data_IF_898705106785
#
_entry.id   IF_898705106785
#
_cell.length_a   1.000
_cell.length_b   1.000
_cell.length_c   1.000
_cell.angle_alpha   90.00
_cell.angle_beta   90.00
_cell.angle_gamma   90.00
#
_symmetry.space_group_name_H-M   'P 1'
#
loop_
_entity.id
_entity.type
_entity.pdbx_description
1 polymer ?
#
# COMPACT_ATOMS: atom_id res chain seq x y z
N UNK A 1 -14.88 -12.01 -19.20
CA UNK A 1 -15.33 -12.19 -18.11
C UNK A 1 -15.74 -13.24 -17.14
N UNK A 2 -14.37 -13.91 -16.51
CA UNK A 2 -14.37 -14.84 -15.53
C UNK A 2 -13.37 -14.82 -14.37
N UNK A 3 -13.07 -13.28 -14.70
CA UNK A 3 -12.72 -12.79 -13.22
C UNK A 3 -12.91 -12.12 -11.96
N UNK A 4 -14.97 -11.52 -12.20
CA UNK A 4 -15.57 -11.06 -11.45
C UNK A 4 -15.91 -11.86 -10.41
N UNK A 5 -16.37 -13.66 -10.78
CA UNK A 5 -16.75 -14.86 -9.68
C UNK A 5 -15.74 -15.17 -9.00
N UNK A 6 -14.16 -14.66 -8.37
CA UNK A 6 -13.55 -15.49 -7.51
C UNK A 6 -13.47 -14.35 -5.96
N UNK A 7 -13.79 -12.77 -6.43
CA UNK A 7 -13.70 -12.24 -5.46
C UNK A 7 -15.14 -11.85 -4.61
N UNK A 8 -15.78 -12.79 -4.79
CA UNK A 8 -17.19 -12.97 -4.01
C UNK A 8 -17.73 -13.54 -2.49
N UNK A 9 -16.77 -13.95 -2.39
CA UNK A 9 -16.87 -15.27 -0.87
C UNK A 9 -16.38 -14.71 -0.01
N UNK A 10 -15.56 -13.33 0.83
CA UNK A 10 -15.48 -13.49 1.94
C UNK A 10 -15.16 -11.58 1.97
N UNK A 11 -15.61 -10.95 1.39
CA UNK A 11 -15.73 -9.51 1.56
C UNK A 11 -16.74 -8.49 2.46
N UNK A 12 -17.00 -9.00 3.41
CA UNK A 12 -18.71 -8.31 3.84
C UNK A 12 -17.94 -6.83 4.87
N UNK A 13 -18.42 -5.63 3.80
CA UNK A 13 -18.36 -4.22 4.13
C UNK A 13 -19.84 -3.87 4.03
N UNK A 14 -19.90 -3.54 5.70
CA UNK A 14 -21.18 -2.80 5.42
C UNK A 14 -21.10 -1.37 5.06
N UNK A 15 -22.63 -0.91 4.74
CA UNK A 15 -22.64 0.19 4.10
C UNK A 15 -23.36 0.99 5.34
N UNK A 16 -23.16 2.18 5.85
CA UNK A 16 -24.05 3.17 6.78
C UNK A 16 -24.76 3.92 5.46
N UNK A 17 -25.91 4.36 5.93
CA UNK A 17 -27.36 4.92 5.01
C UNK A 17 -26.79 5.64 3.92
N UNK A 18 -27.03 5.33 2.88
CA UNK A 18 -27.06 6.31 1.42
C UNK A 18 -27.20 7.80 1.88
N UNK A 19 -26.25 8.58 1.88
CA UNK A 19 -26.42 9.70 1.47
C UNK A 19 -26.04 10.08 0.21
N UNK A 20 -26.84 11.26 -0.42
CA UNK A 20 -26.83 11.27 -1.93
C UNK A 20 -25.83 12.26 -2.43
N UNK A 21 -25.72 11.60 -3.16
CA UNK A 21 -24.04 12.06 -3.67
C UNK A 21 -24.14 13.26 -4.34
N UNK A 22 -22.36 14.26 -4.17
CA UNK A 22 -23.04 15.77 -4.86
C UNK A 22 -23.31 15.73 -6.36
N UNK A 23 -23.80 16.70 -6.44
CA UNK A 23 -24.91 16.69 -8.36
C UNK A 23 -23.78 16.95 -8.76
N UNK A 24 -22.30 16.99 -8.43
CA UNK A 24 -20.69 16.97 -9.70
C UNK A 24 -19.77 16.00 -9.42
N UNK A 25 -20.10 15.07 -8.74
CA UNK A 25 -18.97 13.67 -8.37
C UNK A 25 -19.16 12.80 -10.00
N UNK A 26 -18.05 12.72 -10.40
CA UNK A 26 -17.77 12.12 -11.40
C UNK A 26 -18.63 10.96 -11.69
N UNK A 27 -18.95 9.89 -12.65
CA UNK A 27 -19.85 8.58 -12.12
C UNK A 27 -18.38 7.64 -12.06
N UNK A 28 -18.41 6.52 -11.14
CA UNK A 28 -17.48 5.16 -11.45
C UNK A 28 -18.07 4.69 -12.80
N UNK A 29 -16.73 4.36 -13.32
CA UNK A 29 -17.31 3.35 -14.71
C UNK A 29 -17.68 1.63 -14.51
N UNK A 30 -18.63 1.42 -15.17
CA UNK A 30 -19.18 0.32 -15.00
C UNK A 30 -19.01 -1.04 -14.01
N UNK A 31 -17.39 -1.35 -14.23
CA UNK A 31 -16.47 -1.89 -13.21
C UNK A 31 -16.41 -1.83 -12.49
N UNK A 32 -16.12 -0.99 -12.23
CA UNK A 32 -15.95 -0.18 -10.35
C UNK A 32 -17.17 0.06 -10.10
N UNK A 33 -18.54 0.59 -10.73
CA UNK A 33 -19.95 0.35 -10.47
C UNK A 33 -20.22 -0.94 -9.92
N UNK A 34 -20.28 -1.50 -10.40
CA UNK A 34 -20.33 -3.08 -10.37
C UNK A 34 -20.23 -3.51 -8.79
N UNK A 35 -18.67 -3.38 -8.94
CA UNK A 35 -18.11 -3.71 -7.54
C UNK A 35 -18.31 -3.26 -6.49
N UNK A 36 -18.43 -2.16 -6.48
CA UNK A 36 -19.38 -0.93 -5.31
C UNK A 36 -21.00 -1.44 -4.91
N UNK A 37 -21.57 -2.08 -6.01
CA UNK A 37 -22.69 -2.61 -5.24
C UNK A 37 -22.79 -4.02 -4.96
N UNK A 38 -21.78 -4.49 -5.18
CA UNK A 38 -21.57 -5.94 -4.16
C UNK A 38 -21.16 -5.42 -3.10
N UNK A 39 -19.77 -4.49 -3.15
CA UNK A 39 -19.29 -3.99 -1.45
C UNK A 39 -20.70 -3.72 -0.76
N UNK A 40 -21.49 -2.96 -1.60
CA UNK A 40 -22.64 -1.98 -0.32
C UNK A 40 -24.07 -3.20 -0.27
N UNK A 41 -23.86 -3.88 -1.12
CA UNK A 41 -25.26 -4.99 -0.53
C UNK A 41 -24.53 -5.77 1.23
N UNK A 42 -23.68 -5.89 1.39
CA UNK A 42 -22.81 -6.31 2.69
C UNK A 42 -23.71 -6.21 3.85
N UNK A 43 -23.79 -6.66 4.42
CA UNK A 43 -24.08 -6.55 6.09
C UNK A 43 -23.37 -6.69 7.36
N UNK A 44 -21.85 -6.84 6.84
CA UNK A 44 -21.12 -7.09 7.80
C UNK A 44 -20.86 -5.81 8.51
N UNK A 45 -19.90 -5.71 10.20
CA UNK A 45 -19.49 -4.82 10.88
C UNK A 45 -18.39 -4.26 9.62
N UNK A 46 -18.79 -2.72 9.17
CA UNK A 46 -18.48 -1.51 8.58
C UNK A 46 -16.17 -1.81 9.46
N UNK A 47 -15.70 -1.67 8.66
CA UNK A 47 -14.56 -1.89 9.45
C UNK A 47 -13.76 -0.84 10.41
N UNK A 48 -14.09 0.22 10.18
CA UNK A 48 -13.84 0.93 11.08
C UNK A 48 -14.72 1.14 12.72
N UNK A 49 -15.04 -0.20 12.69
CA UNK A 49 -15.28 -0.84 13.93
C UNK A 49 -15.00 -2.18 14.21
N UNK A 50 -14.10 -2.55 13.19
CA UNK A 50 -13.06 -4.01 13.70
C UNK A 50 -12.22 -3.57 14.12
N UNK A 51 -11.36 -4.50 15.75
CA UNK A 51 -10.30 -4.72 15.67
C UNK A 51 -9.35 -4.43 14.27
N UNK A 52 -8.00 -4.18 14.54
CA UNK A 52 -6.83 -4.01 13.48
C UNK A 52 -7.33 -5.56 12.68
N UNK A 53 -6.59 -6.44 13.86
CA UNK A 53 -6.84 -7.87 13.81
C UNK A 53 -7.68 -8.74 12.65
N UNK A 54 -8.64 -8.25 12.88
CA UNK A 54 -9.70 -8.56 12.59
C UNK A 54 -9.95 -8.22 11.05
N UNK A 55 -9.53 -6.43 10.42
CA UNK A 55 -10.15 -5.69 9.56
C UNK A 55 -8.82 -7.06 8.46
N UNK A 56 -7.15 -6.81 9.02
CA UNK A 56 -6.32 -7.51 8.27
C UNK A 56 -7.15 -8.95 7.44
N UNK A 57 -7.75 -9.69 8.65
CA UNK A 57 -8.35 -10.71 7.87
C UNK A 57 -9.38 -10.72 7.01
N UNK A 58 -10.22 -9.92 6.53
CA UNK A 58 -10.85 -9.42 6.08
C UNK A 58 -10.04 -8.88 4.41
N UNK A 59 -8.83 -8.24 4.62
CA UNK A 59 -8.42 -7.80 3.38
C UNK A 59 -7.50 -8.85 2.97
N UNK A 60 -6.95 -9.99 3.67
CA UNK A 60 -6.49 -11.30 3.44
C UNK A 60 -7.54 -12.08 2.64
N UNK A 61 -8.53 -12.47 3.34
CA UNK A 61 -9.89 -13.14 2.57
C UNK A 61 -9.58 -12.66 1.30
N UNK A 62 -9.97 -11.45 0.73
CA UNK A 62 -9.83 -11.11 -0.41
C UNK A 62 -9.14 -11.02 -1.59
N UNK A 63 -8.05 -11.20 -1.24
CA UNK A 63 -6.91 -12.54 -2.12
C UNK A 63 -7.08 -13.57 -2.68
N UNK A 64 -8.29 -14.67 -1.94
CA UNK A 64 -8.39 -15.44 -2.44
C UNK A 64 -8.93 -15.93 -3.72
N UNK A 65 -8.07 -16.64 -4.42
CA UNK A 65 -8.62 -17.19 -5.87
C UNK A 65 -7.77 -15.99 -6.82
N UNK A 66 -6.66 -14.94 -6.48
CA UNK A 66 -6.20 -14.14 -7.39
C UNK A 66 -4.82 -15.05 -7.33
N UNK A 67 -4.73 -15.16 -9.30
CA UNK A 67 -3.68 -15.47 -10.34
C UNK A 67 -2.58 -14.59 -10.26
N UNK A 68 -1.48 -14.80 -9.86
CA UNK A 68 -0.01 -14.09 -9.65
C UNK A 68 -0.04 -14.34 -10.46
N UNK A 69 0.98 -13.51 -11.74
CA UNK A 69 1.78 -13.42 -12.75
C UNK A 69 3.16 -14.45 -12.12
N UNK A 70 3.99 -14.57 -12.70
CA UNK A 70 5.41 -15.59 -12.29
C UNK A 70 6.32 -14.35 -12.37
N UNK A 71 6.64 -14.97 -11.52
CA UNK A 71 8.46 -14.08 -10.64
C UNK A 71 8.87 -14.74 -9.74
N UNK A 72 9.85 -14.25 -9.53
CA UNK A 72 11.13 -14.71 -8.77
C UNK A 72 10.82 -14.15 -7.76
N UNK A 73 10.47 -14.93 -6.27
CA UNK A 73 10.52 -14.08 -5.13
C UNK A 73 11.53 -14.75 -3.95
N UNK A 74 12.07 -13.75 -3.41
CA UNK A 74 12.94 -14.26 -2.01
C UNK A 74 13.10 -13.31 -1.15
N UNK A 75 13.76 -13.34 0.06
CA UNK A 75 13.81 -12.89 1.24
C UNK A 75 15.05 -12.85 1.94
N UNK A 76 14.79 -11.33 2.11
CA UNK A 76 16.34 -10.88 3.07
C UNK A 76 15.83 -10.21 4.41
N UNK A 77 16.34 -10.43 5.07
CA UNK A 77 16.12 -9.63 6.48
C UNK A 77 17.41 -8.90 6.83
N UNK A 78 17.76 -7.51 6.80
CA UNK A 78 18.45 -6.79 7.09
C UNK A 78 18.57 -6.20 8.45
N UNK A 79 19.66 -5.62 9.22
CA UNK A 79 19.86 -5.10 10.19
C UNK A 79 20.22 -3.46 10.52
N UNK A 80 19.56 -2.71 11.03
CA UNK A 80 19.58 -1.54 11.12
C UNK A 80 19.10 -0.98 12.36
N UNK A 81 20.01 -0.37 13.10
CA UNK A 81 19.54 0.51 14.42
C UNK A 81 19.32 -0.62 15.54
N UNK A 82 19.60 -1.45 15.12
CA UNK A 82 18.92 -2.44 16.35
C UNK A 82 17.57 -3.43 16.01
N UNK A 83 17.06 -2.52 14.68
CA UNK A 83 15.89 -3.34 14.29
C UNK A 83 16.24 -4.52 13.13
N UNK A 84 15.36 -5.50 12.98
CA UNK A 84 15.08 -6.05 11.92
C UNK A 84 14.00 -5.79 11.08
N UNK A 85 14.39 -5.63 9.71
CA UNK A 85 13.42 -5.51 8.45
C UNK A 85 13.49 -6.03 7.47
N UNK A 86 12.13 -6.77 7.83
CA UNK A 86 12.25 -8.12 6.27
C UNK A 86 12.14 -7.05 4.85
N UNK A 87 12.33 -7.65 3.71
CA UNK A 87 12.49 -7.41 2.25
C UNK A 87 12.02 -8.50 1.77
N UNK A 88 11.14 -8.42 0.66
CA UNK A 88 10.63 -9.56 -0.09
C UNK A 88 11.33 -8.62 -1.70
N UNK A 89 11.93 -9.67 -2.25
CA UNK A 89 12.59 -8.77 -3.72
C UNK A 89 11.67 -10.13 -4.26
N UNK A 90 11.31 -9.09 -5.63
CA UNK A 90 10.47 -9.68 -6.65
C UNK A 90 11.24 -9.24 -7.91
N UNK A 91 11.22 -10.35 -8.47
CA UNK A 91 12.10 -10.10 -10.04
C UNK A 91 11.14 -10.60 -11.00
N UNK A 92 11.75 -10.44 -12.10
CA UNK A 92 11.00 -11.13 -13.56
C UNK A 92 11.50 -12.49 -13.59
N UNK A 93 10.64 -13.47 -13.96
CA UNK A 93 11.13 -14.79 -14.14
C UNK A 93 12.42 -15.16 -15.23
N UNK A 94 13.49 -15.82 -15.15
CA UNK A 94 14.33 -15.97 -15.98
C UNK A 94 15.31 -14.66 -16.26
N UNK A 95 15.39 -13.87 -15.42
CA UNK A 95 16.20 -12.52 -15.50
C UNK A 95 17.49 -13.46 -15.13
N UNK A 96 18.90 -12.81 -15.48
CA UNK A 96 19.91 -12.96 -15.52
C UNK A 96 20.52 -11.53 -15.65
N UNK A 97 21.85 -11.31 -14.85
CA UNK A 97 22.24 -10.35 -13.84
C UNK A 97 21.48 -8.68 -12.98
N UNK A 98 22.33 -8.01 -13.10
CA UNK A 98 21.34 -6.88 -11.90
C UNK A 98 20.71 -5.97 -12.55
N UNK A 99 19.48 -5.86 -11.98
CA UNK A 99 18.72 -5.22 -12.58
C UNK A 99 18.57 -3.82 -12.19
N UNK A 100 17.44 -2.91 -12.64
CA UNK A 100 17.21 -1.57 -11.67
C UNK A 100 16.36 -2.30 -10.59
N UNK A 101 15.99 -0.85 -10.03
CA UNK A 101 14.90 -1.43 -8.73
C UNK A 101 14.13 0.11 -8.09
N UNK A 102 13.40 -0.64 -8.04
CA UNK A 102 12.16 0.25 -7.40
C UNK A 102 11.56 -0.23 -5.79
N UNK A 103 11.54 0.45 -4.63
CA UNK A 103 11.03 0.25 -3.38
C UNK A 103 10.20 0.25 -3.39
N UNK A 104 9.29 -0.87 -2.95
CA UNK A 104 7.41 -0.73 -2.90
C UNK A 104 7.35 -0.45 -1.60
N UNK A 105 6.58 0.72 -1.40
CA UNK A 105 5.58 0.86 0.08
C UNK A 105 4.18 0.15 0.06
N UNK A 106 3.13 -0.15 0.56
CA UNK A 106 2.19 -0.99 0.23
C UNK A 106 1.14 0.15 1.09
N UNK A 107 0.08 -0.38 0.41
CA UNK A 107 -1.01 0.20 1.22
C UNK A 107 -1.79 -0.33 2.25
N UNK A 108 -2.99 0.26 2.63
CA UNK A 108 -3.59 0.22 3.62
C UNK A 108 -3.42 0.44 5.34
N UNK A 109 -3.53 1.83 4.80
CA UNK A 109 -3.70 2.88 5.72
C UNK A 109 -2.96 3.03 7.03
N UNK A 110 -1.33 2.14 6.61
CA UNK A 110 -0.40 2.02 7.74
C UNK A 110 -1.03 1.00 8.71
N UNK A 111 -2.00 0.10 8.81
CA UNK A 111 -2.47 -0.50 9.53
C UNK A 111 -2.77 -2.05 9.15
N UNK A 112 -3.31 -2.06 7.97
CA UNK A 112 -3.81 -3.49 6.92
C UNK A 112 -2.45 -3.61 6.23
N UNK A 113 -3.01 -4.34 5.29
CA UNK A 113 -2.13 -4.91 4.10
C UNK A 113 -0.63 -6.11 4.35
N UNK A 114 -0.08 -6.49 3.71
CA UNK A 114 1.34 -7.44 3.83
C UNK A 114 1.40 -7.54 2.46
N UNK A 115 3.09 -8.41 1.84
CA UNK A 115 2.81 -8.78 1.24
C UNK A 115 2.07 -9.57 0.00
N UNK A 116 1.09 -10.28 0.82
CA UNK A 116 0.32 -11.70 -0.17
C UNK A 116 -1.00 -10.13 -0.85
N UNK A 117 -0.69 -9.78 0.56
CA UNK A 117 -2.29 -8.76 -0.36
C UNK A 117 -2.08 -7.34 -1.39
N UNK A 118 -0.63 -7.42 -1.86
CA UNK A 118 0.10 -6.79 -2.42
C UNK A 118 0.62 -7.57 -3.84
N UNK A 119 1.06 -8.70 -3.50
CA UNK A 119 1.87 -9.11 -4.16
C UNK A 119 1.53 -9.38 -5.65
N UNK A 120 0.29 -9.59 -5.90
CA UNK A 120 -0.43 -9.24 -7.68
C UNK A 120 -0.02 -8.17 -8.14
N UNK A 121 -0.02 -6.87 -7.71
CA UNK A 121 0.31 -5.69 -8.17
C UNK A 121 1.67 -5.20 -8.07
N UNK A 122 2.50 -6.05 -7.28
CA UNK A 122 3.96 -5.96 -7.19
C UNK A 122 4.46 -6.63 -9.09
N UNK A 123 4.00 -7.63 -8.50
CA UNK A 123 4.55 -8.85 -9.70
C UNK A 123 3.83 -8.40 -11.55
N UNK A 124 2.67 -7.88 -11.26
CA UNK A 124 2.51 -6.92 -12.24
C UNK A 124 3.72 -6.08 -12.82
N UNK A 125 3.99 -4.74 -12.22
CA UNK A 125 4.66 -3.56 -12.22
C UNK A 125 5.95 -4.74 -12.55
N UNK A 126 6.33 -5.16 -11.66
CA UNK A 126 7.99 -5.72 -12.05
C UNK A 126 7.66 -6.72 -13.66
N UNK A 127 6.96 -7.27 -14.08
CA UNK A 127 6.69 -7.65 -15.16
C UNK A 127 6.77 -6.94 -16.60
N UNK A 128 5.68 -5.44 -16.01
CA UNK A 128 5.83 -4.63 -17.14
C UNK A 128 6.75 -3.59 -17.19
N UNK A 129 7.35 -3.49 -16.09
CA UNK A 129 8.79 -2.34 -15.80
C UNK A 129 9.91 -3.50 -16.36
N UNK A 130 10.11 -4.73 -16.20
CA UNK A 130 11.72 -5.50 -15.96
C UNK A 130 12.55 -5.18 -15.15
N UNK A 131 12.25 -4.08 -14.22
CA UNK A 131 13.00 -4.00 -12.93
C UNK A 131 12.62 -4.99 -11.60
N UNK A 132 13.42 -5.43 -11.07
CA UNK A 132 12.90 -5.37 -9.51
C UNK A 132 12.22 -4.62 -8.75
N UNK A 133 11.27 -5.59 -7.94
CA UNK A 133 10.99 -4.56 -6.93
C UNK A 133 11.73 -4.94 -5.64
N UNK A 134 11.97 -4.14 -4.19
CA UNK A 134 11.96 -4.81 -3.20
C UNK A 134 11.03 -4.09 -2.15
N UNK A 135 10.03 -5.19 -1.81
CA UNK A 135 8.73 -4.97 -0.83
C UNK A 135 9.65 -4.81 0.47
N UNK A 136 8.91 -3.57 1.51
CA UNK A 136 9.64 -3.58 3.03
C UNK A 136 8.29 -3.69 3.76
N UNK A 137 8.67 -5.02 4.41
CA UNK A 137 7.61 -4.83 5.22
C UNK A 137 7.75 -4.36 6.63
N UNK A 138 7.05 -3.08 6.41
CA UNK A 138 7.63 -2.12 7.58
C UNK A 138 6.47 -2.45 8.58
N UNK A 139 6.67 -2.22 10.19
CA UNK A 139 6.15 -2.36 11.28
C UNK A 139 4.60 -1.57 11.06
N UNK A 140 3.29 -2.26 11.14
CA UNK A 140 1.79 -2.00 10.73
C UNK A 140 1.87 -0.37 12.24
N UNK A 141 1.00 -0.24 12.15
CA UNK A 141 0.01 0.64 12.74
C UNK A 141 -1.23 -0.42 13.48
N UNK A 142 -1.86 -0.51 14.93
CA UNK A 142 -0.76 0.27 16.28
C UNK A 142 0.40 -0.08 17.00
N UNK A 143 0.82 -1.83 16.18
CA UNK A 143 1.74 -2.09 16.78
C UNK A 143 3.60 -1.35 17.05
N UNK A 144 3.63 -0.14 15.74
CA UNK A 144 4.31 0.80 16.43
C UNK A 144 3.25 2.61 15.40
N UNK A 145 3.26 3.69 16.14
CA UNK A 145 3.00 5.05 15.22
C UNK A 145 3.85 5.32 14.48
N UNK A 146 3.78 6.50 13.56
CA UNK A 146 4.15 7.05 13.29
C UNK A 146 5.52 7.92 13.83
N UNK A 147 6.79 7.63 13.73
CA UNK A 147 6.96 7.71 12.24
C UNK A 147 7.99 6.42 11.95
N UNK A 148 7.53 5.30 12.80
CA UNK A 148 8.44 3.92 12.81
C UNK A 148 8.90 3.68 11.13
N UNK A 149 7.26 3.44 10.64
CA UNK A 149 6.91 2.93 9.16
C UNK A 149 7.79 3.85 8.47
N UNK A 150 7.82 4.70 8.37
CA UNK A 150 8.62 6.06 7.75
C UNK A 150 10.29 5.66 7.29
N UNK A 151 10.20 5.51 8.89
CA UNK A 151 11.99 5.26 9.12
C UNK A 151 12.63 4.25 8.60
N UNK A 152 11.80 2.88 9.06
CA UNK A 152 12.18 1.57 8.43
C UNK A 152 12.28 1.42 6.61
N UNK A 153 10.92 2.40 5.81
CA UNK A 153 11.12 2.48 4.71
C UNK A 153 12.61 3.64 4.37
N UNK A 154 12.72 4.75 4.66
CA UNK A 154 13.96 5.25 4.65
C UNK A 154 15.28 4.18 4.70
N UNK A 155 15.02 3.67 5.79
CA UNK A 155 16.41 3.13 6.09
C UNK A 155 16.93 1.79 4.98
N UNK A 156 15.58 0.70 5.14
CA UNK A 156 15.62 0.13 3.87
C UNK A 156 15.85 0.39 2.59
N UNK A 157 15.59 1.91 2.09
CA UNK A 157 15.97 2.30 0.71
C UNK A 157 17.81 2.76 0.79
N UNK A 158 18.05 2.95 2.00
CA UNK A 158 19.63 3.60 2.11
C UNK A 158 20.26 2.14 1.78
N UNK A 159 19.69 0.97 2.51
CA UNK A 159 20.32 -0.20 2.45
C UNK A 159 20.48 -1.01 0.92
N UNK A 160 19.29 -0.71 0.56
CA UNK A 160 19.16 -1.15 -0.76
C UNK A 160 20.34 -0.37 -1.91
N UNK A 161 20.40 1.08 -1.65
CA UNK A 161 20.87 1.70 -2.54
C UNK A 161 22.54 1.70 -2.26
N UNK A 162 23.35 0.89 -1.04
CA UNK A 162 24.37 0.87 -0.87
C UNK A 162 24.56 -0.56 -1.00
N UNK A 163 24.08 -1.67 -0.96
CA UNK A 163 24.12 -3.19 -0.97
C UNK A 163 23.39 -4.13 -1.89
N UNK A 164 22.53 -3.19 -2.47
CA UNK A 164 21.89 -3.84 -3.99
C UNK A 164 22.30 -4.88 -4.75
N UNK A 165 23.51 -5.15 -4.53
CA UNK A 165 24.48 -6.03 -5.36
C UNK A 165 24.30 -7.41 -4.60
N UNK A 166 23.95 -7.39 -3.40
CA UNK A 166 23.91 -8.30 -2.56
C UNK A 166 22.61 -9.29 -2.53
N UNK A 167 21.53 -8.41 -3.52
CA UNK A 167 20.38 -8.88 -4.00
C UNK A 167 20.25 -8.97 -4.99
N UNK A 168 21.09 -8.93 -5.88
CA UNK A 168 21.09 -8.72 -7.46
C UNK A 168 20.29 -7.80 -8.05
N UNK A 169 20.36 -6.51 -7.40
CA UNK A 169 20.03 -5.33 -7.84
C UNK A 169 21.20 -4.14 -8.15
N UNK A 170 20.53 -2.77 -8.92
CA UNK A 170 21.30 -1.93 -9.00
C UNK A 170 20.46 -0.95 -8.69
N UNK A 171 21.26 -0.67 -6.91
CA UNK A 171 20.78 0.42 -6.16
C UNK A 171 20.92 1.70 -6.84
N UNK A 172 21.49 1.91 -8.12
CA UNK A 172 22.43 3.35 -8.64
C UNK A 172 21.17 3.87 -9.34
N UNK A 173 20.19 3.00 -10.02
CA UNK A 173 19.21 2.60 -10.59
C UNK A 173 17.55 2.63 -9.41
N UNK A 174 17.77 3.22 -8.93
CA UNK A 174 16.54 2.86 -7.28
C UNK A 174 15.65 3.80 -7.65
N UNK A 175 13.98 3.64 -8.01
CA UNK A 175 13.13 4.31 -7.48
C UNK A 175 12.31 3.85 -6.73
N UNK A 176 11.05 4.66 -6.27
CA UNK A 176 10.25 4.81 -5.31
C UNK A 176 8.37 4.69 -5.88
N UNK A 177 8.15 3.59 -5.29
CA UNK A 177 6.49 3.26 -5.93
C UNK A 177 5.70 2.60 -4.57
N UNK A 178 4.52 3.30 -4.39
CA UNK A 178 3.64 2.67 -3.73
C UNK A 178 2.10 2.78 -3.59
N UNK A 179 1.55 2.46 -3.23
CA UNK A 179 0.20 3.08 -2.84
C UNK A 179 -0.65 2.98 -2.17
N UNK A 180 -1.81 4.07 -2.29
CA UNK A 180 -2.29 4.63 -1.14
C UNK A 180 -1.47 5.73 0.40
N UNK A 181 -1.63 5.10 1.26
CA UNK A 181 -0.60 5.33 2.35
C UNK A 181 0.98 5.24 1.65
N UNK A 182 0.95 4.31 1.12
CA UNK A 182 2.70 3.64 0.39
C UNK A 182 3.01 4.61 -0.77
N UNK A 183 2.18 5.35 -1.08
CA UNK A 183 2.48 6.34 -1.90
C UNK A 183 2.69 7.66 -1.22
N UNK A 184 2.26 8.00 -0.24
CA UNK A 184 2.46 8.57 1.03
C UNK A 184 4.22 8.67 1.60
N UNK A 185 4.60 7.99 1.24
CA UNK A 185 5.65 7.00 2.14
C UNK A 185 6.61 7.32 1.24
N UNK A 186 6.31 7.39 -0.08
CA UNK A 186 7.15 7.76 -1.55
C UNK A 186 7.66 9.17 -1.38
N UNK A 187 6.70 9.87 -1.07
CA UNK A 187 6.66 11.43 -0.85
C UNK A 187 7.71 11.26 0.51
N UNK A 188 7.48 11.03 1.32
CA UNK A 188 8.41 10.93 2.71
C UNK A 188 9.78 10.89 2.71
N UNK A 189 9.91 9.45 2.46
CA UNK A 189 11.31 8.80 1.34
C UNK A 189 11.94 9.45 1.02
N UNK A 190 11.46 9.98 -0.25
CA UNK A 190 11.84 10.57 -1.44
C UNK A 190 12.54 12.45 -0.31
N UNK A 191 11.53 13.38 0.41
CA UNK A 191 11.56 14.14 1.11
C UNK A 191 12.97 13.62 2.08
N UNK A 192 12.51 12.66 2.99
CA UNK A 192 14.12 12.21 3.57
C UNK A 192 15.15 12.36 3.01
N UNK A 193 15.01 11.85 2.15
CA UNK A 193 16.69 11.15 0.87
C UNK A 193 17.26 12.90 0.57
N UNK A 194 16.37 13.63 0.31
CA UNK A 194 16.90 14.92 -0.27
C UNK A 194 17.14 15.80 1.16
N UNK A 195 16.99 15.80 2.12
CA UNK A 195 16.77 16.44 3.35
C UNK A 195 18.41 15.93 3.83
N UNK A 196 18.67 14.59 4.28
CA UNK A 196 19.69 13.95 4.45
C UNK A 196 21.25 14.19 3.65
N UNK A 197 20.49 13.94 2.47
CA UNK A 197 21.90 13.81 1.75
C UNK A 197 21.67 12.35 1.24
N UNK A 198 20.54 11.84 1.57
CA UNK A 198 20.19 10.33 0.87
C UNK A 198 20.61 9.48 -0.07
N UNK A 199 20.45 8.55 -0.74
CA UNK A 199 20.46 7.51 -1.77
C UNK A 199 19.38 8.53 -3.12
N UNK A 200 20.32 8.67 -4.06
CA UNK A 200 19.58 9.50 -5.16
C UNK A 200 18.16 8.49 -5.73
N UNK A 201 16.98 9.28 -5.55
CA UNK A 201 16.23 8.09 -6.32
C UNK A 201 16.05 8.86 -7.46
N UNK A 202 15.89 8.16 -8.79
CA UNK A 202 15.76 8.24 -9.95
C UNK A 202 13.60 8.75 -10.35
N UNK A 203 12.85 8.13 -9.93
CA UNK A 203 11.62 8.63 -10.02
C UNK A 203 11.25 7.87 -8.71
N UNK A 204 9.94 8.82 -8.81
CA UNK A 204 8.61 8.43 -7.66
C UNK A 204 7.09 7.78 -8.48
N UNK A 205 6.60 7.15 -7.93
CA UNK A 205 5.52 6.45 -8.91
C UNK A 205 4.31 6.54 -7.30
N UNK A 206 3.40 7.59 -7.40
CA UNK A 206 2.66 7.54 -6.26
C UNK A 206 1.27 6.99 -6.45
N UNK A 207 0.83 5.87 -6.48
CA UNK A 207 -0.35 5.46 -6.95
C UNK A 207 -1.73 5.60 -6.01
N UNK A 208 -2.50 6.56 -6.49
CA UNK A 208 -3.59 6.89 -5.47
C UNK A 208 -3.17 7.37 -3.77
N UNK A 209 -2.21 8.30 -3.99
CA UNK A 209 -1.37 8.35 -2.56
C UNK A 209 -2.60 9.21 -1.65
N UNK A 210 -2.54 9.07 -0.70
CA UNK A 210 -2.68 9.90 0.78
C UNK A 210 -1.62 11.06 1.20
N UNK A 211 -2.71 12.13 0.87
CA UNK A 211 -1.67 13.91 0.86
C UNK A 211 -2.35 14.32 1.93
N UNK A 212 -3.03 14.26 2.23
CA UNK A 212 -3.70 15.13 3.40
C UNK A 212 -4.62 14.41 4.06
N UNK A 213 -4.41 14.91 5.41
CA UNK A 213 -5.53 14.56 6.85
C UNK A 213 -6.38 15.66 7.16
N UNK A 214 -6.79 16.45 5.94
CA UNK A 214 -7.98 17.40 6.22
C UNK A 214 -9.25 16.90 5.80
N UNK A 215 -10.09 16.13 6.82
CA UNK A 215 -11.26 15.26 6.84
C UNK A 215 -12.33 16.22 5.91
N UNK A 216 -12.38 17.68 6.06
CA UNK A 216 -13.23 18.43 5.75
C UNK A 216 -13.38 19.04 4.22
N UNK A 217 -12.24 18.39 3.67
CA UNK A 217 -12.19 19.16 1.51
C UNK A 217 -13.01 18.40 1.33
N UNK A 218 -13.42 19.22 0.56
CA UNK A 218 -14.03 18.79 -0.87
C UNK A 218 -14.20 17.08 -1.28
N UNK A 219 -13.18 16.66 -1.60
CA UNK A 219 -12.98 15.26 -1.92
C UNK A 219 -13.23 13.97 -0.61
N UNK A 220 -13.10 14.66 0.55
CA UNK A 220 -13.57 13.76 1.51
C UNK A 220 -15.38 14.02 2.14
N UNK A 221 -15.41 15.14 1.32
CA UNK A 221 -17.32 15.11 1.31
C UNK A 221 -17.49 14.33 0.39
N UNK A 222 -17.80 14.76 -0.68
CA UNK A 222 -17.91 13.76 -2.26
C UNK A 222 -18.05 12.54 -1.89
N UNK A 223 -16.76 11.93 -1.82
CA UNK A 223 -16.47 10.22 -1.39
C UNK A 223 -16.85 10.12 0.34
N UNK A 224 -17.53 10.45 0.72
CA UNK A 224 -17.42 10.18 2.69
C UNK A 224 -18.74 8.69 2.34
N UNK A 225 -19.16 7.83 1.27
CA UNK A 225 -20.38 6.88 2.06
C UNK A 225 -19.69 5.94 0.43
N UNK A 226 -20.35 5.06 0.73
CA UNK A 226 -20.39 3.81 0.05
C UNK A 226 -19.87 4.06 -1.37
N UNK A 227 -18.21 4.14 -1.06
CA UNK A 227 -17.10 3.97 -1.80
C UNK A 227 -16.15 2.47 -1.07
N UNK A 228 -15.27 2.47 -1.92
CA UNK A 228 -14.32 0.95 -1.30
C UNK A 228 -13.31 2.01 -0.21
N UNK A 229 -13.30 3.40 0.11
CA UNK A 229 -12.30 3.95 0.97
C UNK A 229 -13.44 5.13 1.67
N UNK A 230 -14.15 4.95 2.71
CA UNK A 230 -14.92 5.88 3.73
C UNK A 230 -14.13 6.83 4.16
N UNK A 231 -15.11 7.85 4.28
CA UNK A 231 -14.30 9.12 5.39
C UNK A 231 -14.07 8.46 6.55
N UNK A 232 -14.83 7.47 7.32
CA UNK A 232 -15.30 7.32 8.61
C UNK A 232 -13.41 5.94 8.96
N UNK A 233 -13.58 5.26 7.58
CA UNK A 233 -12.11 4.42 7.93
C UNK A 233 -10.82 4.91 7.66
N UNK A 234 -11.03 6.09 6.87
CA UNK A 234 -9.66 7.46 6.78
C UNK A 234 -9.67 8.03 8.45
N UNK A 235 -10.33 8.25 8.91
CA UNK A 235 -10.16 8.52 10.29
C UNK A 235 -9.56 7.60 11.21
N UNK A 236 -10.44 6.21 11.79
CA UNK A 236 -9.58 5.01 11.67
C UNK A 236 -8.25 4.69 11.53
N UNK A 237 -7.64 4.54 10.48
CA UNK A 237 -6.81 4.50 9.88
C UNK A 237 -5.61 5.65 10.83
N UNK A 238 -6.47 6.63 10.19
CA UNK A 238 -5.29 7.77 10.98
C UNK A 238 -5.35 7.76 12.51
N UNK A 239 -5.76 7.38 13.09
CA UNK A 239 -6.35 7.48 14.51
C UNK A 239 -5.66 6.46 15.35
N UNK A 240 -4.79 5.27 14.11
CA UNK A 240 -4.29 3.74 14.61
C UNK A 240 -2.86 4.49 14.00
N UNK A 241 -2.25 5.23 13.38
CA UNK A 241 -0.98 5.72 12.93
C UNK A 241 -0.57 6.65 13.73
N UNK A 242 -1.42 7.50 14.43
CA UNK A 242 -0.66 8.70 14.85
C UNK A 242 -1.49 8.81 16.29
N UNK A 243 -1.03 9.11 17.28
CA UNK A 243 -1.68 9.26 18.51
C UNK A 243 -1.11 11.19 18.77
N UNK A 244 -1.20 11.59 18.63
CA UNK A 244 -0.88 13.42 18.22
C UNK A 244 -1.47 14.07 17.29
N UNK A 245 -2.56 14.64 17.17
CA UNK A 245 -3.21 15.85 16.32
C UNK A 245 -1.63 16.35 15.56
N UNK A 246 -0.35 17.00 16.15
CA UNK A 246 0.44 17.48 14.88
C UNK A 246 1.18 17.09 14.36
N UNK A 247 1.00 15.73 14.75
CA UNK A 247 1.65 14.97 13.52
C UNK A 247 1.15 14.31 12.11
N UNK A 248 -0.19 14.71 11.86
CA UNK A 248 -1.42 14.59 10.48
C UNK A 248 -1.09 15.84 9.94
#
# INVERSE_FOLDING_TARGET
MKIVSALLTSAVFASAAASAQPVNAPAPTAGVKAFLDVLNSGNGKPMEQMSPAEARQVLIGAQQGVVLPPAQVSDKTIQIKGQSIKLKIVKPENTKGTLPVFMFFHGGGWVLGDFPTHERLIRDLVRESGAAAVYVDYTPSPESHFPVAIDQAYEATKWVAEHGKEIGVDGTRLGLVGNSVGGNMVASVALQAKQFGGPKVRYNVMLWPVTDANFDNESYNTYANNHFLTKNMMKWFWNNYTTKASDR
#
